data_IF_735436456498
#
_entry.id   IF_735436456498
#
_cell.length_a   1.000
_cell.length_b   1.000
_cell.length_c   1.000
_cell.angle_alpha   90.00
_cell.angle_beta   90.00
_cell.angle_gamma   90.00
#
_symmetry.space_group_name_H-M   'P 1'
#
loop_
_entity.id
_entity.type
_entity.pdbx_description
1 polymer ?
#
# COMPACT_ATOMS: atom_id res chain seq x y z
N UNK A 1 10.21 -4.97 -21.82
CA UNK A 1 9.78 -3.88 -20.94
C UNK A 1 10.83 -3.43 -19.80
N UNK A 2 11.31 -2.49 -19.59
CA UNK A 2 12.06 -2.29 -18.43
C UNK A 2 11.29 -1.98 -17.40
N UNK A 3 10.50 -2.79 -16.71
CA UNK A 3 9.64 -2.25 -15.71
C UNK A 3 10.10 -1.94 -13.96
N UNK A 4 10.76 -0.56 -14.62
CA UNK A 4 11.35 -0.33 -13.24
C UNK A 4 10.43 0.68 -12.40
N UNK A 5 10.34 0.05 -11.16
CA UNK A 5 9.37 0.74 -10.64
C UNK A 5 9.55 2.29 -10.28
N UNK A 6 11.10 2.45 -9.97
CA UNK A 6 11.42 4.11 -9.97
C UNK A 6 10.23 4.68 -11.47
N UNK A 7 10.95 4.18 -12.41
CA UNK A 7 10.50 4.82 -13.73
C UNK A 7 8.85 4.79 -13.47
N UNK A 8 8.09 4.36 -13.25
CA UNK A 8 6.31 4.10 -13.10
C UNK A 8 6.21 4.68 -12.03
N UNK A 9 6.77 5.12 -10.88
CA UNK A 9 6.40 5.63 -9.78
C UNK A 9 7.02 7.50 -10.31
N UNK A 10 7.52 7.53 -10.88
CA UNK A 10 8.32 9.02 -11.80
C UNK A 10 6.82 9.25 -12.79
N UNK A 11 6.54 8.34 -13.29
CA UNK A 11 5.59 8.81 -14.67
C UNK A 11 4.21 8.96 -13.82
N UNK A 12 3.81 7.96 -12.64
CA UNK A 12 2.59 7.99 -11.93
C UNK A 12 2.19 9.55 -11.37
N UNK A 13 3.83 10.15 -10.80
CA UNK A 13 3.53 11.22 -10.31
C UNK A 13 3.65 12.50 -11.61
N UNK A 14 3.92 12.40 -12.79
CA UNK A 14 3.86 13.59 -14.05
C UNK A 14 2.06 13.25 -14.15
N UNK A 15 1.28 12.37 -14.36
CA UNK A 15 0.21 11.92 -14.77
C UNK A 15 -0.62 13.07 -13.40
N UNK A 16 -0.39 12.65 -12.42
CA UNK A 16 -0.96 13.44 -10.96
C UNK A 16 -0.92 14.95 -11.49
N UNK A 17 0.64 15.39 -11.46
CA UNK A 17 0.34 16.82 -10.95
C UNK A 17 -0.15 17.44 -12.50
N UNK A 18 -0.46 16.39 -13.54
CA UNK A 18 -1.18 17.10 -14.64
C UNK A 18 -2.67 16.80 -14.59
N UNK A 19 -3.38 16.38 -14.20
CA UNK A 19 -5.01 15.97 -13.36
C UNK A 19 -5.22 16.65 -12.18
N UNK A 20 -4.26 16.46 -10.92
CA UNK A 20 -4.73 16.40 -9.65
C UNK A 20 -3.64 17.77 -9.67
N UNK A 21 -3.16 18.60 -9.54
CA UNK A 21 -1.89 19.11 -9.34
C UNK A 21 -1.51 19.43 -7.46
N UNK A 22 -2.63 19.69 -6.72
CA UNK A 22 -2.25 18.58 -5.40
C UNK A 22 -1.61 17.90 -4.81
N UNK A 23 -2.24 16.45 -5.63
CA UNK A 23 -1.78 15.25 -5.06
C UNK A 23 -0.67 15.16 -5.20
N UNK A 24 -0.12 15.42 -7.04
CA UNK A 24 0.81 15.27 -7.38
C UNK A 24 2.27 16.26 -6.76
N UNK A 25 1.97 16.78 -5.96
CA UNK A 25 2.90 17.83 -5.38
C UNK A 25 2.81 17.32 -3.58
N UNK A 26 2.34 16.81 -3.56
CA UNK A 26 2.58 16.25 -1.79
C UNK A 26 3.29 14.98 -1.51
N UNK A 27 3.28 14.63 -2.94
CA UNK A 27 4.44 13.43 -2.60
C UNK A 27 5.85 13.94 -1.92
N UNK A 28 6.34 13.19 -1.38
CA UNK A 28 7.73 13.47 0.06
C UNK A 28 8.84 13.19 -0.94
N UNK A 29 10.07 13.53 -0.80
CA UNK A 29 11.61 13.70 -1.26
C UNK A 29 11.37 12.25 -0.89
N UNK A 30 12.72 11.67 -1.62
CA UNK A 30 13.29 10.23 -1.50
C UNK A 30 13.41 9.50 -0.08
N UNK A 31 13.30 8.63 0.62
CA UNK A 31 13.48 8.15 1.98
C UNK A 31 15.01 7.98 1.81
N UNK A 32 15.81 8.23 2.60
CA UNK A 32 17.37 7.79 3.17
C UNK A 32 17.50 6.39 3.12
N UNK A 33 18.64 5.68 2.74
CA UNK A 33 18.73 4.32 3.31
C UNK A 33 18.80 3.93 4.69
N UNK A 34 19.17 5.08 5.48
CA UNK A 34 18.41 4.80 7.13
C UNK A 34 17.30 4.19 7.98
N UNK A 35 16.45 4.88 6.92
CA UNK A 35 15.19 5.48 7.03
C UNK A 35 14.59 3.48 6.93
N UNK A 36 14.84 3.82 5.30
CA UNK A 36 14.73 1.98 4.92
C UNK A 36 15.14 1.33 5.50
N UNK A 37 16.33 0.87 6.19
CA UNK A 37 16.50 0.17 7.04
C UNK A 37 16.17 0.36 8.46
N UNK A 38 15.62 1.36 8.93
CA UNK A 38 14.82 1.45 10.53
C UNK A 38 13.41 0.25 10.01
N UNK A 39 12.94 0.96 9.02
CA UNK A 39 11.59 -0.23 8.70
C UNK A 39 11.70 -1.58 8.62
N UNK A 40 12.61 -2.20 7.90
CA UNK A 40 13.26 -3.47 7.71
C UNK A 40 13.70 -4.01 9.19
N UNK A 41 14.21 -2.93 10.20
CA UNK A 41 14.86 -3.37 11.26
C UNK A 41 13.77 -3.59 12.66
N UNK A 42 12.45 -2.73 11.88
CA UNK A 42 11.11 -2.73 12.96
C UNK A 42 10.07 -3.72 12.69
N UNK A 43 10.01 -4.13 11.17
CA UNK A 43 9.20 -5.52 10.55
C UNK A 43 10.19 -6.52 10.55
N UNK A 44 11.26 -6.62 11.35
CA UNK A 44 12.48 -7.62 11.14
C UNK A 44 12.58 -8.53 10.25
N UNK A 45 12.58 -7.88 9.03
CA UNK A 45 12.09 -8.67 7.62
C UNK A 45 12.65 -7.99 6.69
N UNK A 46 13.59 -8.67 5.57
CA UNK A 46 13.79 -7.73 4.27
C UNK A 46 12.65 -7.41 3.37
N UNK A 47 12.16 -6.13 2.89
CA UNK A 47 11.25 -5.42 2.12
C UNK A 47 11.52 -5.90 0.61
N UNK A 48 10.60 -6.14 -0.04
CA UNK A 48 10.44 -6.40 -1.28
C UNK A 48 11.44 -5.31 -2.14
N UNK A 49 12.19 -5.57 -3.19
CA UNK A 49 13.06 -4.60 -3.87
C UNK A 49 12.47 -3.74 -4.72
N UNK A 50 10.90 -3.81 -5.16
CA UNK A 50 10.36 -3.23 -6.07
C UNK A 50 9.76 -1.63 -4.62
N UNK A 51 9.27 -2.14 -3.64
CA UNK A 51 9.10 -1.56 -2.54
C UNK A 51 10.22 -0.66 -2.45
N UNK A 52 11.01 -0.84 -1.93
CA UNK A 52 12.71 -0.07 -1.97
C UNK A 52 12.67 0.46 -2.81
N UNK A 53 12.73 0.85 -4.27
CA UNK A 53 12.80 0.90 -5.41
C UNK A 53 11.66 2.61 -5.10
N UNK A 54 10.49 2.11 -4.92
CA UNK A 54 9.40 3.18 -4.62
C UNK A 54 9.89 4.21 -3.64
N UNK A 55 10.16 3.56 -2.36
CA UNK A 55 10.77 4.69 -1.28
C UNK A 55 11.96 5.45 -1.60
N UNK A 56 12.56 4.80 -2.08
CA UNK A 56 14.11 5.91 -2.86
C UNK A 56 13.51 6.51 -3.78
N UNK A 57 12.40 7.09 -4.33
CA UNK A 57 11.88 7.72 -5.45
C UNK A 57 11.27 9.07 -4.49
N UNK A 58 9.83 7.76 -3.79
CA UNK A 58 9.19 8.83 -2.72
C UNK A 58 8.75 8.36 -1.39
N UNK A 59 8.96 8.91 -0.49
CA UNK A 59 8.78 8.44 0.94
C UNK A 59 7.62 9.03 1.44
N UNK A 60 6.47 8.52 0.46
CA UNK A 60 5.09 8.61 0.80
C UNK A 60 4.57 10.18 0.33
N UNK A 61 3.22 10.37 1.09
CA UNK A 61 2.83 11.73 0.96
C UNK A 61 2.84 12.54 2.24
N UNK A 62 3.13 14.15 2.06
CA UNK A 62 2.66 14.80 3.28
C UNK A 62 0.95 14.45 4.05
N UNK A 63 1.45 14.76 5.46
CA UNK A 63 0.78 14.12 6.28
C UNK A 63 -0.07 15.62 6.43
N UNK A 64 -1.14 15.73 6.46
CA UNK A 64 -1.99 17.24 7.00
C UNK A 64 -3.12 16.75 7.38
N UNK A 65 -4.07 17.72 8.24
CA UNK A 65 -5.70 18.17 8.63
C UNK A 65 -6.05 17.39 7.11
N UNK A 66 -5.87 18.39 6.26
CA UNK A 66 -6.46 18.03 4.92
C UNK A 66 -5.77 17.49 3.93
N UNK A 67 -5.56 16.13 4.05
CA UNK A 67 -4.58 15.47 3.25
C UNK A 67 -4.89 15.37 1.51
N UNK A 68 -4.28 14.79 0.28
CA UNK A 68 -4.62 14.73 -0.56
C UNK A 68 -4.38 13.30 -1.28
N UNK A 69 -5.32 12.84 -0.57
CA UNK A 69 -5.38 11.13 -1.20
C UNK A 69 -5.16 10.75 -2.69
N UNK A 70 -4.10 9.61 -2.87
CA UNK A 70 -3.18 9.23 -3.81
C UNK A 70 -4.28 8.49 -4.93
N UNK A 71 -5.16 7.44 -4.62
CA UNK A 71 -6.34 7.06 -5.29
C UNK A 71 -7.49 6.60 -4.67
N UNK A 72 -8.44 7.21 -4.89
CA UNK A 72 -9.35 6.44 -3.76
C UNK A 72 -9.67 7.51 -2.57
N UNK A 73 -9.46 7.00 -1.39
CA UNK A 73 -9.49 7.74 -0.06
C UNK A 73 -7.67 6.99 0.47
N UNK A 74 -7.24 7.03 -0.60
CA UNK A 74 -5.62 6.40 0.02
C UNK A 74 -4.92 7.49 0.31
N UNK A 75 -4.01 7.29 1.34
CA UNK A 75 -3.00 8.28 1.52
C UNK A 75 -1.69 7.84 1.72
N UNK A 76 -0.59 7.80 0.83
CA UNK A 76 0.27 7.15 1.26
C UNK A 76 1.32 7.42 2.44
N UNK A 77 1.18 6.20 3.03
CA UNK A 77 2.57 7.12 4.34
C UNK A 77 4.16 6.99 3.84
N UNK A 78 4.59 7.63 4.96
CA UNK A 78 5.96 7.75 4.97
C UNK A 78 6.58 6.85 5.87
N UNK A 79 7.68 6.20 5.86
CA UNK A 79 8.03 5.69 7.03
C UNK A 79 7.76 5.62 8.11
N UNK A 80 8.25 6.98 8.78
CA UNK A 80 7.64 6.94 10.00
C UNK A 80 6.19 6.20 10.39
N UNK A 81 5.52 7.01 9.89
CA UNK A 81 4.54 6.68 9.76
C UNK A 81 3.63 5.23 9.56
N UNK A 82 4.22 4.70 8.54
CA UNK A 82 4.72 3.00 8.30
C UNK A 82 5.18 2.49 9.70
N UNK A 83 6.04 2.86 10.44
CA UNK A 83 6.57 2.32 11.85
C UNK A 83 5.43 2.25 12.68
N UNK A 84 4.94 2.96 12.90
CA UNK A 84 4.07 3.69 14.00
C UNK A 84 2.58 2.90 13.72
N UNK A 85 2.07 2.96 12.60
CA UNK A 85 1.02 2.23 12.20
C UNK A 85 1.55 0.85 12.47
N UNK A 86 2.64 0.27 12.00
CA UNK A 86 3.28 -0.85 11.95
C UNK A 86 2.67 -1.19 13.64
N UNK A 87 3.76 -0.46 14.41
CA UNK A 87 3.96 -1.27 15.67
C UNK A 87 2.26 -1.14 16.81
N UNK A 88 1.84 -0.15 16.51
CA UNK A 88 0.35 -0.13 17.05
C UNK A 88 -0.35 -1.11 16.58
N UNK A 89 -0.42 -1.86 14.92
CA UNK A 89 -1.27 -2.62 14.65
C UNK A 89 -0.71 -4.26 15.50
N UNK A 90 0.53 -4.15 15.82
CA UNK A 90 1.02 -5.85 16.17
C UNK A 90 0.89 -5.51 17.76
N UNK A 91 0.88 -4.24 18.54
CA UNK A 91 0.80 -4.45 19.83
C UNK A 91 -0.86 -4.77 20.16
N UNK A 92 -1.55 -3.79 19.32
CA UNK A 92 -3.08 -4.39 19.52
C UNK A 92 -3.57 -5.85 19.11
N UNK A 93 -3.26 -5.95 17.63
CA UNK A 93 -4.08 -7.39 17.01
C UNK A 93 -3.42 -8.04 16.48
N UNK A 94 -1.62 -8.46 16.64
CA UNK A 94 -0.95 -9.22 16.49
C UNK A 94 -1.54 -10.89 16.63
N UNK A 95 -1.91 -11.36 15.63
CA UNK A 95 -2.29 -12.98 15.60
C UNK A 95 -3.95 -13.01 16.68
N UNK A 96 -4.59 -12.43 17.02
CA UNK A 96 -5.59 -12.14 17.10
C UNK A 96 -6.90 -13.53 15.73
N UNK A 97 -7.57 -14.25 16.53
CA UNK A 97 -8.15 -14.92 15.19
C UNK A 97 -9.82 -14.21 14.80
N UNK A 98 -9.57 -14.12 13.67
CA UNK A 98 -10.70 -13.49 13.74
C UNK A 98 -12.36 -14.31 13.81
N UNK A 99 -12.27 -15.60 13.65
CA UNK A 99 -13.16 -16.43 13.80
C UNK A 99 -12.66 -17.86 13.81
N UNK A 100 -13.22 -19.21 14.20
CA UNK A 100 -12.80 -20.55 14.09
C UNK A 100 -13.70 -20.48 12.81
N UNK A 101 -12.87 -21.79 12.25
CA UNK A 101 -13.31 -22.40 11.37
C UNK A 101 -13.13 -21.95 9.67
N UNK A 102 -12.72 -20.62 9.68
CA UNK A 102 -12.25 -20.05 8.51
C UNK A 102 -11.01 -20.48 8.04
N UNK A 103 -11.41 -21.05 6.36
CA UNK A 103 -9.99 -21.81 5.94
C UNK A 103 -9.43 -20.54 4.98
N UNK A 104 -8.82 -20.05 5.60
CA UNK A 104 -7.78 -18.80 4.61
C UNK A 104 -7.54 -19.45 3.05
N UNK A 105 -7.64 -18.39 2.54
CA UNK A 105 -7.08 -18.55 0.76
C UNK A 105 -5.49 -17.85 0.61
N UNK A 106 -5.61 -16.89 0.52
CA UNK A 106 -4.19 -16.28 -0.07
C UNK A 106 -3.94 -15.59 1.40
N UNK A 107 -4.55 -14.98 2.39
CA UNK A 107 -4.10 -14.08 3.46
C UNK A 107 -4.63 -14.80 5.00
N UNK A 108 -3.88 -14.70 5.80
CA UNK A 108 -4.15 -14.99 7.18
C UNK A 108 -5.26 -14.59 7.58
N UNK A 109 -5.68 -15.56 8.37
CA UNK A 109 -7.90 -15.06 9.03
C UNK A 109 -7.26 -14.47 10.49
N UNK A 110 -6.39 -13.59 10.51
CA UNK A 110 -6.24 -12.75 11.88
C UNK A 110 -6.64 -11.62 11.75
N UNK A 111 -6.97 -10.68 12.98
CA UNK A 111 -7.30 -9.22 12.76
C UNK A 111 -6.13 -8.42 12.29
N UNK A 112 -4.53 -8.71 12.63
CA UNK A 112 -3.55 -8.64 12.15
C UNK A 112 -2.16 -9.53 11.81
N UNK A 113 -1.77 -9.42 10.99
CA UNK A 113 -0.50 -10.39 10.73
C UNK A 113 0.52 -9.55 10.69
N UNK A 114 1.92 -10.00 11.93
CA UNK A 114 3.34 -9.19 11.60
C UNK A 114 4.01 -9.29 10.26
N UNK A 115 3.67 -9.78 9.42
CA UNK A 115 3.88 -10.19 7.94
C UNK A 115 3.34 -8.92 7.20
N UNK A 116 2.42 -8.23 7.48
CA UNK A 116 1.83 -7.14 6.78
C UNK A 116 2.45 -5.71 6.92
N UNK A 117 2.68 -4.90 6.15
CA UNK A 117 3.21 -3.93 6.19
C UNK A 117 2.64 -3.21 5.72
N UNK A 118 1.75 -1.94 6.25
CA UNK A 118 1.12 -0.99 6.03
C UNK A 118 2.36 0.30 5.10
N UNK A 119 1.18 0.75 3.60
CA UNK A 119 1.85 2.19 3.08
C UNK A 119 0.85 2.96 2.71
N UNK A 120 -0.30 2.34 2.60
CA UNK A 120 -1.76 3.08 2.89
C UNK A 120 -2.57 3.43 4.08
N UNK A 121 -3.12 4.19 4.27
CA UNK A 121 -4.29 4.73 5.59
C UNK A 121 -5.11 5.63 5.12
N UNK A 122 -6.91 4.78 5.54
CA UNK A 122 -7.89 5.40 5.54
C UNK A 122 -8.02 5.66 6.77
N UNK A 123 -8.44 6.94 7.56
CA UNK A 123 -9.08 7.10 8.78
C UNK A 123 -8.21 5.94 10.00
N UNK A 124 -7.63 5.17 9.79
CA UNK A 124 -7.34 4.26 10.53
C UNK A 124 -8.53 2.59 10.35
N UNK A 125 -9.24 2.98 9.51
CA UNK A 125 -10.10 1.82 8.70
C UNK A 125 -9.52 0.85 7.70
N UNK A 126 -8.89 1.47 6.78
CA UNK A 126 -8.83 0.80 5.58
C UNK A 126 -7.53 0.73 4.92
N UNK A 127 -6.49 0.30 4.76
CA UNK A 127 -5.11 0.10 4.47
C UNK A 127 -4.86 -0.88 3.33
N UNK A 128 -3.29 -0.64 2.47
CA UNK A 128 -3.11 -1.50 1.74
C UNK A 128 -1.45 -1.64 2.33
N UNK A 129 -1.48 -2.99 2.22
CA UNK A 129 -0.18 -3.40 3.18
C UNK A 129 0.45 -5.00 1.98
N UNK A 130 1.77 -4.24 1.95
CA UNK A 130 2.64 -5.44 1.72
C UNK A 130 2.54 -7.00 2.57
N UNK A 131 2.40 -8.11 1.74
CA UNK A 131 2.24 -8.82 2.21
C UNK A 131 3.21 -10.22 2.45
N UNK A 132 4.24 -9.86 3.82
CA UNK A 132 5.20 -10.83 3.62
C UNK A 132 4.93 -12.17 4.50
N UNK A 133 3.94 -12.74 4.86
CA UNK A 133 3.80 -13.88 5.23
C UNK A 133 2.39 -14.54 4.65
N UNK A 134 1.78 -14.65 3.45
CA UNK A 134 0.41 -14.97 3.03
C UNK A 134 0.41 -16.89 4.03
N UNK A 135 -1.09 -16.57 3.36
CA UNK A 135 -1.88 -18.33 3.58
C UNK A 135 -0.92 -19.10 2.22
N UNK A 136 -1.33 -19.94 2.30
CA UNK A 136 -0.82 -21.43 1.80
C UNK A 136 -1.16 -21.28 -0.18
N UNK A 137 -2.41 -20.66 0.02
CA UNK A 137 -2.27 -20.06 -1.55
C UNK A 137 -1.74 -18.24 -1.89
N UNK A 138 -1.50 -17.40 -1.32
CA UNK A 138 -0.75 -16.65 -1.58
C UNK A 138 0.70 -16.75 -1.61
N UNK A 139 1.19 -15.43 -2.13
CA UNK A 139 2.50 -15.34 -2.67
C UNK A 139 2.78 -14.12 -1.81
N UNK A 140 4.16 -15.10 -1.41
CA UNK A 140 5.28 -13.34 -0.42
C UNK A 140 5.54 -12.17 -1.21
N UNK A 141 4.97 -10.95 -0.57
CA UNK A 141 5.11 -10.13 -1.00
C UNK A 141 3.87 -9.18 -1.99
N UNK A 142 3.02 -10.34 -2.16
CA UNK A 142 1.79 -9.38 -2.70
C UNK A 142 1.52 -8.47 -1.98
N UNK A 143 0.31 -7.43 -2.37
CA UNK A 143 -0.38 -6.36 -2.31
C UNK A 143 -2.06 -6.56 -1.70
N UNK A 144 -2.48 -6.19 -0.43
CA UNK A 144 -3.70 -6.92 0.05
C UNK A 144 -4.00 -5.65 0.67
N UNK A 145 -5.74 -5.49 0.45
CA UNK A 145 -6.74 -4.64 0.88
C UNK A 145 -7.00 -4.74 2.10
N UNK A 146 -6.92 -4.07 3.33
CA UNK A 146 -7.12 -4.31 4.68
C UNK A 146 -9.02 -3.46 4.96
N UNK A 147 -10.20 -3.84 5.20
CA UNK A 147 -11.04 -3.33 5.24
C UNK A 147 -12.13 -3.54 6.27
N UNK A 148 -12.87 -2.85 7.02
CA UNK A 148 -14.07 -3.64 7.68
C UNK A 148 -15.00 -4.22 6.95
N UNK A 149 -14.92 -6.44 7.70
CA UNK A 149 -16.08 -6.63 6.97
C UNK A 149 -15.55 -7.41 5.14
N UNK A 150 -13.83 -7.96 5.59
CA UNK A 150 -12.97 -8.27 4.40
C UNK A 150 -13.43 -9.74 4.71
N UNK A 151 -13.89 -10.37 3.33
CA UNK A 151 -13.39 -11.71 3.28
C UNK A 151 -12.28 -12.37 2.83
N UNK A 152 -11.86 -13.38 4.04
CA UNK A 152 -10.47 -13.75 4.12
C UNK A 152 -10.30 -15.23 3.21
N UNK A 153 -11.46 -15.70 2.50
CA UNK A 153 -11.86 -16.25 1.99
C UNK A 153 -11.75 -16.05 -0.04
N UNK A 154 -11.82 -14.90 -0.36
CA UNK A 154 -12.01 -14.19 -1.34
C UNK A 154 -10.73 -14.51 -1.97
N UNK A 155 -10.47 -14.05 -3.39
CA UNK A 155 -9.19 -13.22 -3.99
C UNK A 155 -9.25 -12.00 -3.89
N UNK A 156 -10.35 -11.24 -3.81
CA UNK A 156 -10.45 -10.03 -4.28
C UNK A 156 -9.44 -8.78 -3.49
N UNK A 157 -9.45 -9.92 -2.00
CA UNK A 157 -8.63 -8.75 -1.14
C UNK A 157 -6.80 -8.80 -1.52
N UNK A 158 -6.65 -9.38 -2.49
CA UNK A 158 -5.34 -9.28 -3.37
C UNK A 158 -5.57 -8.58 -4.34
N UNK A 159 -4.58 -7.10 -4.45
CA UNK A 159 -5.14 -6.33 -5.48
C UNK A 159 -3.58 -6.76 -6.43
N UNK A 160 -3.01 -7.47 -5.95
CA UNK A 160 -1.74 -7.52 -6.89
C UNK A 160 -0.45 -8.98 -6.72
N UNK A 161 0.25 -9.56 -7.23
CA UNK A 161 0.99 -10.16 -6.43
C UNK A 161 2.01 -9.92 -6.30
N UNK A 162 2.55 -8.60 -6.70
CA UNK A 162 3.87 -7.76 -5.94
C UNK A 162 3.86 -6.77 -6.02
N UNK A 163 4.30 -5.79 -5.70
CA UNK A 163 3.86 -3.93 -5.19
C UNK A 163 4.63 -3.61 -6.74
N UNK A 164 5.30 -4.74 -7.47
CA UNK A 164 5.70 -4.33 -9.10
C UNK A 164 4.03 -4.45 -9.54
N UNK A 165 3.94 -5.13 -9.46
CA UNK A 165 2.32 -5.43 -10.30
C UNK A 165 1.67 -4.61 -10.20
N UNK A 166 1.22 -4.26 -8.80
CA UNK A 166 0.44 -2.96 -7.79
C UNK A 166 0.80 -1.61 -8.68
N UNK A 167 2.19 -1.23 -8.75
CA UNK A 167 2.63 -0.13 -9.58
C UNK A 167 2.03 -0.11 -11.16
N UNK A 168 2.37 -0.98 -11.81
CA UNK A 168 1.87 -1.29 -13.28
C UNK A 168 0.74 -0.75 -13.59
N UNK A 169 -0.73 -1.58 -12.65
CA UNK A 169 -1.97 -1.63 -12.60
C UNK A 169 -2.38 0.21 -12.05
N UNK A 170 -1.60 0.87 -11.52
CA UNK A 170 -1.67 1.81 -10.68
C UNK A 170 -1.58 2.93 -12.23
N UNK A 171 -0.38 2.73 -12.74
CA UNK A 171 0.39 3.44 -13.77
C UNK A 171 -0.68 3.18 -15.02
N UNK A 172 -1.36 1.33 -15.15
CA UNK A 172 -2.09 1.57 -16.74
C UNK A 172 -3.72 2.23 -16.58
N UNK A 173 -3.90 2.81 -15.40
CA UNK A 173 -5.20 3.12 -14.57
C UNK A 173 -4.98 4.71 -15.36
N UNK A 174 -3.87 5.41 -15.01
CA UNK A 174 -3.52 6.77 -14.94
C UNK A 174 -2.95 6.62 -16.77
N UNK A 175 -2.49 5.84 -17.42
CA UNK A 175 -2.26 5.80 -18.67
C UNK A 175 -3.77 5.43 -19.91
N UNK A 176 -4.79 4.38 -19.58
CA UNK A 176 -5.80 4.41 -20.05
C UNK A 176 -6.68 5.56 -19.75
N UNK A 177 -6.56 5.99 -18.79
CA UNK A 177 -7.96 7.40 -18.13
C UNK A 177 -8.83 6.13 -17.86
N UNK A 178 -9.08 5.31 -17.20
CA UNK A 178 -9.74 4.29 -16.15
C UNK A 178 -10.13 5.02 -15.00
N UNK A 179 -10.42 5.90 -14.73
CA UNK A 179 -10.98 6.53 -13.51
C UNK A 179 -11.49 8.20 -13.72
N UNK A 180 -12.63 8.29 -12.73
CA UNK A 180 -13.05 9.93 -12.54
C UNK A 180 -12.28 10.85 -11.76
N UNK A 181 -12.40 11.96 -12.23
CA UNK A 181 -11.66 12.62 -11.31
C UNK A 181 -12.78 14.09 -10.57
N UNK A 182 -13.51 13.79 -9.28
CA UNK A 182 -14.44 14.37 -8.97
C UNK A 182 -14.09 15.18 -7.65
N UNK A 183 -14.23 16.21 -7.28
CA UNK A 183 -13.84 16.59 -5.88
C UNK A 183 -12.72 16.58 -4.88
N UNK A 184 -11.50 16.10 -5.93
CA UNK A 184 -10.24 16.86 -5.75
C UNK A 184 -9.42 15.00 -4.99
N UNK A 185 -10.44 13.86 -5.77
CA UNK A 185 -10.27 12.63 -5.36
C UNK A 185 -10.37 12.00 -7.39
N UNK A 186 -9.40 10.82 -6.90
CA UNK A 186 -9.24 10.41 -8.67
C UNK A 186 -9.95 9.05 -8.05
N UNK A 187 -10.72 8.29 -8.56
CA UNK A 187 -11.75 7.13 -8.39
C UNK A 187 -11.78 6.48 -9.44
N UNK A 188 -11.57 4.99 -9.12
CA UNK A 188 -11.41 3.53 -9.82
C UNK A 188 -11.63 2.60 -9.40
N UNK A 189 -12.50 1.45 -10.07
CA UNK A 189 -12.68 0.31 -9.50
C UNK A 189 -11.65 -0.47 -8.88
N UNK A 190 -10.32 -0.37 -8.73
CA UNK A 190 -9.14 -1.03 -8.28
C UNK A 190 -8.62 -0.87 -6.78
N UNK A 191 -9.29 0.22 -6.14
CA UNK A 191 -8.85 0.56 -5.04
C UNK A 191 -10.07 1.01 -4.14
N UNK A 192 -10.94 0.58 -4.57
CA UNK A 192 -12.53 0.89 -3.97
C UNK A 192 -12.76 0.04 -2.35
#
# INVERSE_FOLDING_TARGET
>A
MNNNTKYLWQKIQQSLLAIAPSIGKSFQKPAEEAQIKALEDAIAQPLPKSFKEYLRTFNGQEQSDSPHYFMGYNLLLPIDEIIETYQMQVEDFEGESIADGINPNKIQPVLWDKGWVPFTDFEATTRICIDLNPAANGVKGQVIMLYPGIDYQSDEVVLANSFEEFTQKIWNILDTKDYSFEEGIIEQDFLI
#
